data_IF_592374773146
#
_entry.id   IF_592374773146
#
_cell.length_a   1.000
_cell.length_b   1.000
_cell.length_c   1.000
_cell.angle_alpha   90.00
_cell.angle_beta   90.00
_cell.angle_gamma   90.00
#
_symmetry.space_group_name_H-M   'P 1'
#
loop_
_entity.id
_entity.type
_entity.pdbx_description
1 polymer ?
#
# COMPACT_ATOMS: atom_id res chain seq x y z
N UNK A 1 -14.21 -1.99 10.19
CA UNK A 1 -13.06 -2.45 9.37
C UNK A 1 -12.22 -3.83 9.46
N UNK A 2 -12.56 -4.81 8.80
CA UNK A 2 -12.12 -6.01 8.52
C UNK A 2 -11.10 -6.29 7.52
N UNK A 3 -10.03 -6.41 7.53
CA UNK A 3 -9.12 -6.45 6.41
C UNK A 3 -8.40 -8.01 6.45
N UNK A 4 -8.67 -8.29 5.56
CA UNK A 4 -7.87 -10.05 5.23
C UNK A 4 -6.94 -9.88 3.97
N UNK A 5 -6.05 -10.21 4.82
CA UNK A 5 -5.05 -10.18 3.47
C UNK A 5 -4.77 -11.09 3.13
N UNK A 6 -3.81 -11.30 1.74
CA UNK A 6 -4.46 -12.26 0.89
C UNK A 6 -2.98 -12.72 0.31
N UNK A 7 -1.89 -11.91 0.20
CA UNK A 7 -0.87 -12.05 0.13
C UNK A 7 0.28 -11.30 0.05
N UNK A 8 1.18 -11.42 0.97
CA UNK A 8 2.41 -10.74 1.28
C UNK A 8 3.66 -11.08 0.74
N UNK A 9 4.94 -9.94 0.73
CA UNK A 9 6.19 -9.71 -0.09
C UNK A 9 6.99 -10.07 1.60
N UNK A 10 7.48 -10.75 1.87
CA UNK A 10 8.99 -10.42 2.79
C UNK A 10 10.05 -9.49 2.20
N UNK A 11 10.49 -10.18 1.05
CA UNK A 11 11.54 -9.81 -0.06
C UNK A 11 11.27 -7.88 0.01
N UNK A 12 10.16 -7.53 -0.56
CA UNK A 12 9.55 -5.96 -0.42
C UNK A 12 8.84 -5.69 0.30
N UNK A 13 8.52 -6.09 1.76
CA UNK A 13 7.92 -5.93 3.01
C UNK A 13 6.54 -4.98 2.45
N UNK A 14 5.99 -5.99 1.77
CA UNK A 14 4.47 -5.47 1.49
C UNK A 14 3.35 -6.44 1.83
N UNK A 15 2.33 -5.81 2.43
CA UNK A 15 0.78 -6.53 2.02
C UNK A 15 -0.18 -6.66 1.28
N UNK A 16 -0.99 -7.26 0.39
CA UNK A 16 -2.24 -7.20 -0.27
C UNK A 16 -3.24 -8.29 0.47
N UNK A 17 -4.60 -7.69 0.17
CA UNK A 17 -5.69 -8.50 1.00
C UNK A 17 -6.91 -7.02 0.29
N UNK A 18 -8.16 -7.94 0.89
CA UNK A 18 -9.17 -7.00 0.94
C UNK A 18 -9.90 -6.83 1.96
N UNK A 19 -10.31 -6.07 2.09
CA UNK A 19 -11.72 -4.95 3.08
C UNK A 19 -12.95 -5.49 2.97
N UNK A 20 -13.50 -6.62 4.14
CA UNK A 20 -14.33 -7.52 3.43
C UNK A 20 -15.68 -6.58 4.05
N UNK A 21 -15.56 -5.51 4.53
CA UNK A 21 -16.49 -4.57 5.06
C UNK A 21 -17.17 -3.81 3.35
N UNK A 22 -16.22 -3.34 3.05
CA UNK A 22 -16.14 -2.19 1.63
C UNK A 22 -16.24 -3.06 0.52
N UNK A 23 -15.85 -4.33 0.76
CA UNK A 23 -15.14 -5.14 -0.72
C UNK A 23 -13.96 -4.65 -1.29
N UNK A 24 -13.36 -3.61 -0.84
CA UNK A 24 -12.21 -3.14 -1.54
C UNK A 24 -10.51 -3.85 -1.60
N UNK A 25 -10.35 -3.79 -2.38
CA UNK A 25 -8.43 -4.39 -2.74
C UNK A 25 -7.70 -3.46 -2.06
N UNK A 26 -7.03 -3.62 -0.89
CA UNK A 26 -6.01 -2.51 -0.96
C UNK A 26 -4.46 -3.34 -0.46
N UNK A 27 -3.04 -2.45 -0.99
CA UNK A 27 -1.78 -2.80 -0.83
C UNK A 27 -1.73 -1.81 0.75
N UNK A 28 -1.04 -2.50 1.72
CA UNK A 28 -0.34 -1.84 2.77
C UNK A 28 1.41 -2.23 2.71
N UNK A 29 2.15 -1.08 3.08
CA UNK A 29 3.46 -1.17 2.81
C UNK A 29 4.48 -0.20 4.36
N UNK A 30 5.36 -0.95 4.87
CA UNK A 30 5.78 -0.27 6.09
C UNK A 30 6.68 0.90 5.56
N UNK A 31 6.40 2.14 5.64
CA UNK A 31 6.78 3.54 4.64
C UNK A 31 7.68 3.51 6.45
N UNK A 32 9.12 4.79 6.10
CA UNK A 32 9.25 5.29 7.23
C UNK A 32 9.57 6.80 7.03
N UNK A 33 9.44 7.83 7.79
CA UNK A 33 9.34 9.19 7.48
C UNK A 33 10.82 10.02 8.04
N UNK A 34 11.78 9.03 8.43
CA UNK A 34 12.80 9.47 8.84
C UNK A 34 12.51 9.75 10.19
N UNK A 35 11.57 9.53 11.09
CA UNK A 35 10.79 9.54 12.03
C UNK A 35 10.58 8.62 13.37
N UNK A 36 9.40 7.71 12.26
CA UNK A 36 8.71 6.85 12.33
C UNK A 36 8.41 5.78 11.10
N UNK A 37 8.23 4.50 11.62
CA UNK A 37 8.15 3.63 10.92
C UNK A 37 6.37 3.64 10.96
N UNK A 38 5.70 3.37 10.36
CA UNK A 38 4.20 3.67 9.59
C UNK A 38 3.93 2.40 8.53
N UNK A 39 2.81 1.78 8.83
CA UNK A 39 2.15 1.58 7.66
C UNK A 39 1.17 2.31 6.79
N UNK A 40 1.85 2.25 5.72
CA UNK A 40 0.63 2.92 4.57
C UNK A 40 -0.30 2.33 3.83
N UNK A 41 -1.63 2.38 3.78
CA UNK A 41 -2.73 1.86 3.01
C UNK A 41 -3.43 2.30 1.82
N UNK A 42 -3.33 1.94 0.63
CA UNK A 42 -3.39 2.13 -0.69
C UNK A 42 -4.67 1.55 -1.16
N UNK A 43 -5.81 2.50 -1.43
CA UNK A 43 -6.26 1.40 -2.15
C UNK A 43 -6.23 0.73 -3.69
N UNK A 44 -6.35 -0.54 -4.08
CA UNK A 44 -6.51 -0.84 -5.42
C UNK A 44 -7.27 -1.42 -6.14
N UNK A 45 -7.52 -1.08 -7.40
CA UNK A 45 -8.65 -1.83 -7.95
C UNK A 45 -8.40 -3.29 -8.20
N UNK A 46 -9.57 -3.99 -8.49
CA UNK A 46 -9.54 -5.49 -8.41
C UNK A 46 -9.03 -6.00 -9.72
N UNK A 47 -8.59 -5.23 -10.49
CA UNK A 47 -7.73 -5.39 -11.88
C UNK A 47 -6.33 -5.67 -11.59
N UNK A 48 -6.32 -4.60 -10.64
CA UNK A 48 -4.64 -4.69 -10.00
C UNK A 48 -4.00 -5.84 -8.70
N UNK A 49 -5.21 -6.02 -8.30
CA UNK A 49 -5.10 -7.04 -7.23
C UNK A 49 -4.95 -8.49 -7.81
N UNK A 50 -5.35 -8.55 -9.52
CA UNK A 50 -5.66 -9.90 -9.90
C UNK A 50 -4.20 -9.74 -10.64
N UNK A 51 -3.46 -8.61 -11.41
CA UNK A 51 -2.12 -8.28 -11.68
C UNK A 51 -1.19 -8.43 -10.70
N UNK A 52 -1.20 -8.64 -9.56
CA UNK A 52 -0.76 -8.50 -8.10
C UNK A 52 -0.64 -9.96 -8.01
N UNK A 53 -1.56 -10.81 -7.52
CA UNK A 53 -1.76 -11.97 -7.52
C UNK A 53 -0.56 -12.68 -8.72
N UNK A 54 -0.81 -12.60 -9.86
CA UNK A 54 -0.37 -13.40 -10.66
C UNK A 54 1.40 -12.84 -11.06
N UNK A 55 1.90 -11.67 -10.78
CA UNK A 55 2.61 -11.02 -11.08
C UNK A 55 3.24 -9.84 -9.96
N UNK A 56 3.31 -10.73 -8.97
CA UNK A 56 4.46 -9.51 -7.80
C UNK A 56 5.44 -8.95 -8.23
N UNK A 57 5.94 -8.63 -8.92
CA UNK A 57 6.70 -7.80 -9.83
C UNK A 57 5.81 -6.24 -10.13
N UNK A 58 4.76 -6.68 -10.64
CA UNK A 58 3.95 -5.48 -11.10
C UNK A 58 3.35 -4.49 -9.98
N UNK A 59 3.24 -5.01 -9.01
CA UNK A 59 2.92 -4.29 -7.91
C UNK A 59 4.35 -3.67 -7.67
N UNK A 60 5.72 -3.80 -7.36
CA UNK A 60 6.38 -3.05 -7.51
C UNK A 60 6.72 -1.77 -7.82
N UNK A 61 5.78 -2.06 -9.74
CA UNK A 61 5.56 -0.17 -10.10
C UNK A 61 4.93 0.26 -9.15
N UNK A 62 4.05 -0.24 -8.69
CA UNK A 62 2.84 0.48 -8.04
C UNK A 62 3.53 1.27 -6.71
N UNK A 63 4.40 0.30 -6.28
CA UNK A 63 4.93 0.82 -4.85
C UNK A 63 6.02 1.65 -5.20
N UNK A 64 6.92 1.71 -6.11
CA UNK A 64 7.45 2.75 -6.37
C UNK A 64 6.93 3.93 -6.76
N UNK A 65 5.61 4.28 -7.47
CA UNK A 65 5.18 5.04 -8.06
C UNK A 65 4.45 5.73 -6.38
N UNK A 66 3.56 4.58 -5.06
CA UNK A 66 3.67 5.17 -4.31
C UNK A 66 4.51 5.89 -3.32
N UNK A 67 6.22 5.14 -3.15
CA UNK A 67 6.93 6.04 -2.75
C UNK A 67 7.22 7.15 -3.50
N UNK A 68 7.32 7.79 -4.47
CA UNK A 68 6.90 8.93 -4.97
C UNK A 68 5.99 9.92 -4.71
N UNK A 69 5.23 9.65 -4.30
CA UNK A 69 3.96 10.43 -3.83
C UNK A 69 3.32 10.71 -4.90
N UNK A 70 3.13 10.22 -6.00
CA UNK A 70 2.36 10.18 -7.04
C UNK A 70 0.91 9.63 -6.62
N UNK A 71 0.62 8.14 -6.32
CA UNK A 71 -1.03 7.95 -5.70
C UNK A 71 -1.06 8.78 -4.48
N UNK A 72 -0.68 9.67 -4.00
CA UNK A 72 -1.61 10.33 -2.81
C UNK A 72 -2.71 10.34 -2.46
N UNK A 73 -3.87 10.38 -3.82
CA UNK A 73 -5.22 10.29 -3.75
C UNK A 73 -5.81 9.23 -3.86
N UNK A 74 -5.25 8.15 -3.56
CA UNK A 74 -5.85 6.08 -3.61
C UNK A 74 -5.13 5.88 -1.94
N UNK A 75 -4.91 7.20 -1.23
CA UNK A 75 -4.38 6.39 0.32
C UNK A 75 -5.59 6.07 1.21
N UNK A 76 -5.70 5.24 1.96
CA UNK A 76 -7.05 5.07 2.70
C UNK A 76 -6.78 5.89 4.23
N UNK A 77 -5.12 5.80 4.30
CA UNK A 77 -4.63 6.24 5.88
C UNK A 77 -3.49 7.17 5.81
N UNK A 78 -4.19 8.62 5.81
CA UNK A 78 -2.60 9.45 6.16
C UNK A 78 -2.23 9.83 7.09
N UNK A 79 -1.17 9.53 7.42
CA UNK A 79 -0.11 9.40 8.52
C UNK A 79 -0.40 10.87 9.16
N UNK A 80 -1.23 10.89 10.34
CA UNK A 80 -1.56 12.23 11.22
C UNK A 80 -0.23 13.08 11.31
N UNK A 81 0.89 12.16 11.23
CA UNK A 81 2.32 13.31 11.70
C UNK A 81 3.07 13.47 10.60
N UNK A 82 3.26 15.21 10.51
CA UNK A 82 3.58 15.44 9.44
C UNK A 82 4.93 14.70 8.48
N UNK A 83 4.87 14.47 7.19
CA UNK A 83 5.21 14.08 6.12
C UNK A 83 6.29 14.79 6.12
N UNK A 84 7.74 14.35 6.29
CA UNK A 84 9.23 15.27 6.95
C UNK A 84 9.13 15.95 5.57
N UNK A 85 9.00 17.35 5.15
CA UNK A 85 9.51 18.19 4.19
C UNK A 85 11.01 17.66 3.95
N UNK A 86 11.13 16.93 2.98
CA UNK A 86 12.77 17.09 2.58
C UNK A 86 13.68 18.90 2.63
N UNK A 87 14.26 19.10 3.01
CA UNK A 87 15.01 20.63 3.18
C UNK A 87 15.74 20.81 1.64
#
# INVERSE_FOLDING_TARGET
MKFKDANFSKEHRFSIGIEEESNKYYISFPAYNGIVEYEEYYEISQQEYLDFDTNLSNALTLLQRCKERKEESRLLYQPSIKRGSPC
#
